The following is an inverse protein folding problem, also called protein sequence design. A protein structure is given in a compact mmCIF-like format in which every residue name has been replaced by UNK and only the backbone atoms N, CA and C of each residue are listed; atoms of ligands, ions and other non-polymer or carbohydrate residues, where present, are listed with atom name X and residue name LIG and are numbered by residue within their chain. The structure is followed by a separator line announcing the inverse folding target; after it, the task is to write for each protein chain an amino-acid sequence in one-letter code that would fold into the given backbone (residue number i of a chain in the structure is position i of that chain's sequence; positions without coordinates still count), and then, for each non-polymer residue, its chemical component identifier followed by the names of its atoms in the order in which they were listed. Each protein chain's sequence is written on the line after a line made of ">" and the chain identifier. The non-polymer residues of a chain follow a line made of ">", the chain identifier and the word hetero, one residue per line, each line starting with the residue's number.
data_IF_360335051122
#
_entry.id   IF_360335051122
#
_cell.length_a   1.000
_cell.length_b   1.000
_cell.length_c   1.000
_cell.angle_alpha   90.00
_cell.angle_beta   90.00
_cell.angle_gamma   90.00
#
_symmetry.space_group_name_H-M   'P 1'
#
loop_
_entity.id
_entity.type
_entity.pdbx_description
1 polymer ?
#
# COMPACT_ATOMS: atom_id res chain seq x y z
N UNK A 1 29.53 -5.74 15.14
CA UNK A 1 28.88 -6.99 13.92
C UNK A 1 27.61 -5.58 14.13
N UNK A 2 27.28 -5.09 13.17
CA UNK A 2 26.35 -4.31 12.69
C UNK A 2 25.18 -4.94 11.77
N UNK A 3 24.01 -5.64 12.61
CA UNK A 3 22.71 -6.18 12.38
C UNK A 3 22.65 -5.39 10.64
N UNK A 4 23.05 -5.86 9.21
CA UNK A 4 22.76 -5.35 8.63
C UNK A 4 21.13 -5.63 8.22
N UNK A 5 19.81 -4.42 8.60
CA UNK A 5 18.84 -4.30 8.95
C UNK A 5 18.09 -4.56 7.54
N UNK A 6 17.88 -6.04 7.09
CA UNK A 6 17.70 -6.24 5.36
C UNK A 6 15.93 -6.76 5.88
N UNK A 7 14.97 -5.70 5.50
CA UNK A 7 14.05 -5.76 5.69
C UNK A 7 12.67 -5.04 4.29
N UNK A 8 11.94 -6.13 3.76
CA UNK A 8 10.58 -5.44 3.13
C UNK A 8 10.37 -4.67 3.64
N UNK A 9 10.19 -3.34 3.35
CA UNK A 9 9.05 -2.20 3.70
C UNK A 9 7.42 -2.37 3.40
N UNK A 10 7.44 -2.74 2.19
CA UNK A 10 5.81 -2.97 2.31
C UNK A 10 5.74 -4.21 1.13
N UNK A 11 4.03 -4.38 0.92
CA UNK A 11 3.93 -5.28 0.28
C UNK A 11 2.63 -4.91 -0.76
N UNK A 12 2.14 -5.56 -1.92
CA UNK A 12 1.03 -5.42 -2.46
C UNK A 12 0.79 -6.30 -3.34
N UNK A 13 -0.49 -7.61 -3.18
CA UNK A 13 -1.16 -8.28 -3.65
C UNK A 13 -1.40 -8.13 -5.63
N UNK A 14 -1.26 -8.63 -6.46
CA UNK A 14 -2.00 -8.22 -7.50
C UNK A 14 -3.53 -8.58 -7.51
N UNK A 15 -4.58 -7.15 -7.91
CA UNK A 15 -5.72 -7.90 -7.72
C UNK A 15 -6.11 -9.01 -8.51
N UNK A 16 -5.86 -9.42 -9.34
CA UNK A 16 -6.01 -10.21 -10.70
C UNK A 16 -5.69 -11.77 -10.07
N UNK A 17 -4.41 -11.98 -10.31
CA UNK A 17 -3.32 -13.17 -10.09
C UNK A 17 -2.84 -12.90 -8.50
N UNK A 18 -4.03 -13.81 -7.39
CA UNK A 18 -3.90 -13.82 -6.24
C UNK A 18 -2.47 -15.01 -5.84
N UNK A 19 -1.81 -15.30 -6.98
CA UNK A 19 -0.48 -16.07 -6.62
C UNK A 19 0.44 -14.96 -6.92
N UNK A 20 0.36 -13.80 -7.35
CA UNK A 20 1.23 -12.77 -7.85
C UNK A 20 1.29 -11.87 -6.79
N UNK A 21 2.48 -11.44 -6.14
CA UNK A 21 2.44 -10.15 -5.25
C UNK A 21 3.73 -9.24 -5.50
N UNK A 22 4.00 -8.38 -5.05
CA UNK A 22 5.30 -7.33 -5.13
C UNK A 22 5.05 -7.08 -3.90
N UNK A 23 6.99 -7.15 -3.36
CA UNK A 23 7.42 -6.18 -2.28
C UNK A 23 8.04 -5.64 -2.71
N UNK A 24 8.46 -4.74 -1.92
CA UNK A 24 9.76 -3.22 -1.84
C UNK A 24 11.03 -3.67 -0.51
N UNK A 25 11.71 -3.73 -0.97
CA UNK A 25 13.04 -3.70 -0.23
C UNK A 25 13.66 -2.95 -0.13
N UNK A 26 14.31 -2.06 1.33
CA UNK A 26 15.16 -1.57 1.81
C UNK A 26 16.63 -1.87 2.06
N UNK A 27 17.39 -2.61 1.60
CA UNK A 27 18.23 -3.09 1.49
C UNK A 27 19.20 -1.85 1.12
N UNK A 28 20.36 -1.71 2.03
CA UNK A 28 21.25 -0.56 2.29
C UNK A 28 22.83 -0.78 1.18
N UNK A 29 22.59 -2.00 0.68
CA UNK A 29 23.44 -1.93 -0.23
C UNK A 29 22.85 -1.69 -1.60
N UNK A 30 23.77 -1.52 -2.50
CA UNK A 30 23.23 -0.51 -3.75
C UNK A 30 22.92 -1.49 -5.07
N UNK A 31 23.18 -2.48 -5.07
CA UNK A 31 22.72 -3.78 -5.58
C UNK A 31 21.19 -3.97 -5.51
N UNK A 32 20.90 -4.25 -4.84
CA UNK A 32 19.20 -5.07 -4.17
C UNK A 32 18.14 -3.64 -3.76
N UNK A 33 18.23 -2.53 -4.27
CA UNK A 33 17.15 -1.63 -4.10
C UNK A 33 16.28 -1.90 -4.90
N UNK A 34 15.01 -2.16 -5.02
CA UNK A 34 14.11 -2.40 -5.69
C UNK A 34 12.81 -3.10 -5.39
N UNK A 35 11.82 -3.07 -6.29
CA UNK A 35 10.68 -4.31 -6.32
C UNK A 35 10.83 -5.29 -6.46
N UNK A 36 10.44 -6.24 -5.91
CA UNK A 36 10.40 -7.69 -6.66
C UNK A 36 8.75 -8.13 -6.96
N UNK A 37 8.90 -8.53 -7.98
CA UNK A 37 7.72 -9.68 -8.76
C UNK A 37 7.72 -10.92 -7.87
N UNK A 38 7.04 -11.11 -7.07
CA UNK A 38 6.74 -13.16 -6.74
C UNK A 38 5.70 -13.59 -7.03
N UNK A 39 5.78 -14.97 -7.16
CA UNK A 39 4.66 -15.77 -7.91
C UNK A 39 4.59 -16.67 -6.94
N UNK A 40 3.87 -17.34 -6.73
CA UNK A 40 3.29 -18.47 -5.52
C UNK A 40 2.99 -19.84 -6.48
N UNK A 41 3.68 -20.67 -6.85
CA UNK A 41 3.25 -21.65 -7.54
C UNK A 41 2.47 -22.79 -6.62
N UNK A 42 1.27 -22.69 -6.72
CA UNK A 42 0.99 -24.08 -5.87
C UNK A 42 1.40 -25.28 -6.37
N UNK A 43 1.44 -25.86 -7.72
CA UNK A 43 2.08 -27.04 -8.42
C UNK A 43 3.13 -27.13 -6.88
N UNK A 44 4.06 -26.63 -6.71
CA UNK A 44 5.14 -26.65 -6.11
C UNK A 44 5.26 -27.15 -4.59
N UNK A 45 3.97 -26.82 -4.04
CA UNK A 45 3.72 -27.27 -2.55
C UNK A 45 3.01 -28.55 -2.44
N UNK A 46 2.52 -29.20 -3.70
CA UNK A 46 1.55 -30.49 -4.13
C UNK A 46 2.56 -31.82 -4.15
N UNK A 47 3.80 -31.41 -4.79
CA UNK A 47 4.96 -32.42 -5.11
C UNK A 47 5.40 -32.83 -3.99
N UNK A 48 6.01 -32.16 -3.05
CA UNK A 48 5.91 -32.31 -1.05
C UNK A 48 5.01 -32.91 -0.56
N UNK A 49 4.19 -33.06 -0.47
CA UNK A 49 2.72 -33.42 0.15
C UNK A 49 2.84 -34.77 0.18
N UNK A 50 3.14 -35.04 -1.34
CA UNK A 50 3.18 -37.27 -0.98
C UNK A 50 4.03 -37.90 -0.48
N UNK A 51 5.63 -37.14 -0.04
CA UNK A 51 6.74 -37.59 0.40
C UNK A 51 6.01 -37.70 1.91
N UNK A 52 5.22 -36.72 2.12
CA UNK A 52 4.92 -36.57 3.78
C UNK A 52 4.14 -37.87 4.56
N UNK A 53 4.07 -38.55 3.88
CA UNK A 53 3.16 -40.02 4.27
C UNK A 53 4.35 -41.15 4.91
N UNK A 54 4.87 -40.80 5.93
CA UNK A 54 5.64 -41.70 6.79
C UNK A 54 6.03 -41.39 8.41
N UNK A 55 4.89 -42.04 9.40
CA UNK A 55 4.99 -42.07 10.54
C UNK A 55 6.10 -41.83 11.59
N UNK A 56 6.05 -40.79 12.48
CA UNK A 56 6.23 -40.29 13.84
C UNK A 56 6.23 -39.14 14.70
N UNK A 57 6.34 -39.50 15.94
CA UNK A 57 6.09 -38.04 16.91
C UNK A 57 6.89 -36.92 16.60
N UNK A 58 5.89 -35.69 16.78
CA UNK A 58 6.31 -34.55 16.29
C UNK A 58 7.58 -33.95 16.87
N UNK A 59 8.50 -33.84 17.11
CA UNK A 59 9.85 -32.77 17.02
C UNK A 59 9.65 -31.92 16.29
N UNK A 60 9.91 -30.65 16.84
CA UNK A 60 9.69 -28.98 15.49
C UNK A 60 10.92 -29.17 14.53
N UNK A 61 9.80 -30.12 13.17
CA UNK A 61 10.52 -29.84 12.40
C UNK A 61 11.40 -28.57 11.43
N UNK A 62 12.13 -27.96 11.02
CA UNK A 62 12.67 -26.85 10.30
C UNK A 62 11.99 -27.55 9.34
N UNK A 63 11.20 -26.77 8.77
CA UNK A 63 10.14 -26.91 7.67
C UNK A 63 11.22 -26.58 6.13
N UNK A 64 11.21 -27.54 5.70
CA UNK A 64 11.93 -27.85 4.54
C UNK A 64 11.38 -26.86 3.58
N UNK A 65 11.79 -25.21 3.79
CA UNK A 65 11.45 -24.07 2.59
C UNK A 65 11.88 -24.08 1.54
N UNK A 66 10.93 -24.17 0.58
CA UNK A 66 11.19 -24.36 -0.86
C UNK A 66 11.41 -22.81 -1.11
N UNK A 67 12.78 -22.11 -1.30
CA UNK A 67 13.01 -21.17 -1.55
C UNK A 67 12.31 -20.92 -3.31
N UNK A 68 11.71 -19.77 -3.29
CA UNK A 68 11.02 -19.22 -4.50
C UNK A 68 12.15 -18.11 -4.52
N UNK A 69 12.35 -17.78 -6.22
CA UNK A 69 13.56 -16.49 -6.88
C UNK A 69 12.01 -15.81 -6.80
N UNK A 70 12.54 -14.15 -7.15
CA UNK A 70 11.76 -12.96 -7.58
C UNK A 70 11.22 -13.35 -9.24
N UNK A 71 9.98 -13.23 -9.58
CA UNK A 71 9.99 -13.45 -11.39
C UNK A 71 11.17 -12.36 -12.06
N UNK A 72 10.90 -11.19 -11.16
CA UNK A 72 11.25 -10.24 -11.92
C UNK A 72 11.57 -8.93 -10.82
N UNK A 73 13.06 -8.61 -11.10
CA UNK A 73 13.22 -7.04 -10.42
C UNK A 73 13.08 -5.82 -10.81
N UNK A 74 12.54 -4.90 -10.23
CA UNK A 74 12.30 -3.39 -10.67
C UNK A 74 13.15 -2.91 -9.87
N UNK A 75 14.62 -2.31 -10.45
CA UNK A 75 15.29 -1.16 -9.87
C UNK A 75 14.53 0.41 -9.17
N UNK A 76 14.53 0.27 -8.24
CA UNK A 76 13.81 1.68 -7.75
C UNK A 76 14.78 2.04 -6.56
N UNK A 77 15.52 3.01 -6.88
CA UNK A 77 16.49 3.87 -6.32
C UNK A 77 15.93 4.75 -4.73
N UNK A 78 16.31 4.75 -3.84
CA UNK A 78 15.93 5.32 -2.59
C UNK A 78 14.62 4.33 -2.38
N UNK A 79 14.75 4.00 -1.02
CA UNK A 79 13.31 3.10 -0.29
C UNK A 79 12.14 3.63 -0.87
N UNK A 80 11.31 2.51 -0.82
CA UNK A 80 9.89 2.62 -1.05
C UNK A 80 8.74 2.30 -0.04
N UNK A 81 8.07 3.26 0.29
CA UNK A 81 7.26 3.62 1.61
C UNK A 81 5.91 2.98 1.35
N UNK A 82 5.49 2.98 -0.17
CA UNK A 82 3.95 2.16 -0.28
C UNK A 82 4.38 2.36 -1.83
N UNK A 83 2.92 1.03 -2.03
CA UNK A 83 2.77 0.04 -3.42
C UNK A 83 1.96 -0.12 -3.52
N UNK A 84 1.07 0.14 -4.86
CA UNK A 84 0.11 -0.07 -5.39
C UNK A 84 -0.43 0.07 -6.44
N UNK A 85 -1.21 -1.65 -6.99
CA UNK A 85 -1.56 -1.39 -8.50
C UNK A 85 -2.20 -0.66 -8.88
N UNK A 86 -1.94 0.52 -10.40
CA UNK A 86 -3.17 0.64 -11.17
C UNK A 86 -3.89 0.37 -11.93
N UNK A 87 -3.38 -0.77 -12.67
CA UNK A 87 -3.81 -1.93 -13.76
C UNK A 87 -3.21 -3.13 -13.90
N UNK A 88 -3.53 -4.08 -14.70
CA UNK A 88 -2.73 -5.47 -14.49
C UNK A 88 -1.40 -5.13 -14.76
N UNK A 89 -0.91 -4.14 -15.49
CA UNK A 89 0.46 -3.93 -16.10
C UNK A 89 1.19 -2.70 -15.65
N UNK A 90 0.43 -1.75 -14.94
CA UNK A 90 0.51 -0.56 -14.25
C UNK A 90 0.79 -0.27 -12.70
N UNK A 91 1.73 -0.38 -12.13
CA UNK A 91 2.95 -0.45 -10.45
C UNK A 91 2.82 0.70 -10.35
N UNK A 92 2.62 1.33 -9.12
CA UNK A 92 2.70 3.13 -8.38
C UNK A 92 3.28 2.87 -6.88
N UNK A 93 4.58 3.37 -7.01
CA UNK A 93 5.15 3.23 -5.80
C UNK A 93 5.62 4.49 -5.74
N UNK A 94 5.94 5.02 -4.20
CA UNK A 94 6.09 5.99 -2.82
C UNK A 94 7.13 5.46 -2.64
N UNK A 95 7.72 6.48 -3.04
CA UNK A 95 9.79 6.45 -2.77
C UNK A 95 9.92 7.60 -1.69
N UNK A 96 11.08 7.58 -0.49
CA UNK A 96 11.52 7.81 0.06
C UNK A 96 12.39 9.33 -0.61
N UNK A 97 12.43 9.73 -0.99
CA UNK A 97 12.80 10.99 -2.41
C UNK A 97 12.16 11.63 -2.77
N UNK A 98 10.95 11.80 -2.17
CA UNK A 98 9.85 12.42 -3.11
C UNK A 98 9.43 12.42 -3.88
N UNK A 99 9.36 11.57 -4.38
CA UNK A 99 9.24 10.97 -6.24
C UNK A 99 7.82 9.85 -5.87
N UNK A 100 7.12 9.87 -6.84
CA UNK A 100 6.27 8.70 -7.20
C UNK A 100 6.48 8.22 -8.36
N UNK A 101 7.25 6.88 -8.65
CA UNK A 101 7.28 6.57 -9.74
C UNK A 101 6.37 5.50 -10.26
N UNK A 102 5.87 5.60 -11.43
CA UNK A 102 4.96 5.00 -12.49
C UNK A 102 5.78 4.03 -13.15
N UNK A 103 5.44 2.20 -12.73
CA UNK A 103 6.43 0.92 -13.40
C UNK A 103 5.50 0.90 -14.56
N UNK A 104 5.83 0.38 -16.11
CA UNK A 104 4.96 -0.69 -16.73
C UNK A 104 5.72 -2.18 -16.21
N UNK A 105 4.79 -2.64 -15.99
CA UNK A 105 5.26 -4.31 -15.34
C UNK A 105 5.63 -5.50 -17.16
N UNK A 106 4.67 -4.77 -17.97
CA UNK A 106 4.93 -5.55 -19.52
C UNK A 106 6.90 -5.06 -19.43
N UNK A 107 6.86 -4.05 -19.59
CA UNK A 107 8.46 -3.52 -20.15
C UNK A 107 9.16 -3.52 -19.01
N UNK A 108 8.89 -3.61 -17.54
CA UNK A 108 9.60 -3.15 -16.29
C UNK A 108 10.42 -2.74 -16.41
N UNK A 109 9.79 -1.11 -16.76
CA UNK A 109 10.73 -0.03 -16.24
C UNK A 109 10.00 1.17 -16.35
N UNK A 110 10.66 2.01 -15.24
CA UNK A 110 10.02 3.33 -14.99
C UNK A 110 9.08 3.86 -16.31
N UNK A 111 7.85 4.21 -16.45
CA UNK A 111 7.14 4.61 -17.20
C UNK A 111 7.09 6.38 -16.99
N UNK A 112 7.21 6.71 -15.75
CA UNK A 112 7.23 7.97 -15.20
C UNK A 112 7.29 8.04 -13.97
N UNK A 113 7.29 9.55 -13.76
CA UNK A 113 7.87 9.93 -12.02
C UNK A 113 7.50 11.53 -12.08
N UNK A 114 6.89 11.34 -10.79
CA UNK A 114 6.24 12.90 -10.53
C UNK A 114 6.98 13.26 -8.72
N UNK A 115 7.49 14.44 -9.06
CA UNK A 115 7.95 14.90 -7.92
C UNK A 115 6.79 15.46 -7.11
N UNK A 116 6.58 15.39 -5.46
CA UNK A 116 5.62 15.21 -4.72
C UNK A 116 6.40 16.72 -3.65
N UNK A 117 6.88 18.19 -3.75
CA UNK A 117 7.35 19.02 -3.87
C UNK A 117 7.93 18.88 -2.34
N UNK A 118 8.83 18.18 -2.32
CA UNK A 118 9.29 17.52 -0.79
C UNK A 118 8.69 16.78 0.14
N UNK A 119 7.82 16.59 -0.12
CA UNK A 119 6.95 15.85 1.20
C UNK A 119 7.12 14.02 0.87
N UNK A 120 7.56 13.51 1.04
CA UNK A 120 7.62 11.93 1.16
C UNK A 120 6.02 11.51 1.10
N UNK A 121 5.81 10.55 -0.03
CA UNK A 121 4.61 9.70 0.05
C UNK A 121 4.27 8.91 1.16
N UNK A 122 3.54 8.93 2.30
CA UNK A 122 3.54 7.82 3.06
C UNK A 122 2.77 6.48 2.85
N UNK A 123 1.79 6.76 1.99
CA UNK A 123 0.45 5.88 1.45
C UNK A 123 0.34 6.18 0.10
N UNK A 124 0.09 5.15 -0.46
CA UNK A 124 -0.38 5.08 -2.12
C UNK A 124 -1.50 4.29 -1.72
N UNK A 125 -2.43 4.72 -2.62
CA UNK A 125 -3.87 4.18 -3.24
C UNK A 125 -4.35 4.24 -4.59
N UNK A 126 -4.86 3.37 -5.66
CA UNK A 126 -5.14 3.15 -6.64
C UNK A 126 -6.40 2.31 -7.15
N UNK A 127 -7.11 3.10 -7.55
CA UNK A 127 -8.66 2.63 -8.00
C UNK A 127 -8.46 1.37 -9.60
N UNK A 128 -7.81 -0.01 -9.01
CA UNK A 128 -7.56 -1.21 -9.84
C UNK A 128 -8.72 -1.15 -10.72
N UNK A 129 -10.23 -1.29 -9.72
CA UNK A 129 -11.14 -2.15 -10.48
C UNK A 129 -11.92 -1.58 -11.69
N UNK A 130 -12.00 0.12 -11.48
CA UNK A 130 -12.19 0.78 -12.71
C UNK A 130 -11.39 1.43 -13.56
N UNK A 131 -10.63 0.71 -13.64
CA UNK A 131 -9.17 0.79 -14.52
C UNK A 131 -8.92 3.01 -14.67
N UNK A 132 -9.61 2.96 -13.46
CA UNK A 132 -9.41 4.75 -13.73
C UNK A 132 -8.02 5.41 -13.68
N UNK A 133 -7.01 4.85 -13.65
CA UNK A 133 -5.93 5.40 -13.51
C UNK A 133 -5.41 6.82 -13.05
N UNK A 134 -6.29 6.80 -11.67
CA UNK A 134 -5.98 7.69 -10.74
C UNK A 134 -5.44 6.91 -9.86
N UNK A 135 -4.47 8.04 -8.92
CA UNK A 135 -3.65 7.88 -7.15
C UNK A 135 -3.98 8.53 -6.43
N UNK A 136 -4.16 8.18 -5.47
CA UNK A 136 -4.04 9.13 -4.24
C UNK A 136 -2.92 8.44 -3.57
N UNK A 137 -2.45 9.83 -3.25
CA UNK A 137 -1.32 9.50 -2.26
C UNK A 137 -1.41 10.39 -1.22
N UNK A 138 -1.34 9.80 0.16
CA UNK A 138 -1.50 10.74 1.51
C UNK A 138 0.04 10.68 1.87
N UNK A 139 0.62 11.96 2.58
CA UNK A 139 1.89 13.16 2.99
C UNK A 139 1.67 12.53 4.11
N UNK A 140 3.13 13.52 4.83
CA UNK A 140 3.36 13.58 6.06
C UNK A 140 3.18 14.63 6.19
N UNK A 141 2.63 15.74 5.37
CA UNK A 141 1.89 17.21 5.46
C UNK A 141 0.81 17.28 6.22
N UNK A 142 0.03 15.78 6.00
CA UNK A 142 -1.20 16.21 5.98
C UNK A 142 -2.45 16.39 5.16
N UNK A 143 -2.02 16.15 3.94
CA UNK A 143 -2.18 16.70 2.49
C UNK A 143 -2.40 15.05 1.60
N UNK A 144 -3.60 15.26 0.97
CA UNK A 144 -4.21 13.72 -0.02
C UNK A 144 -3.63 15.27 -1.29
N UNK A 145 -2.80 14.36 -2.26
CA UNK A 145 -2.74 14.60 -3.26
C UNK A 145 -3.02 13.93 -4.63
N UNK A 146 -3.91 14.12 -5.43
CA UNK A 146 -4.51 13.09 -6.53
C UNK A 146 -3.65 13.13 -7.92
N UNK A 147 -3.30 12.32 -8.82
CA UNK A 147 -2.42 12.74 -9.50
C UNK A 147 -3.63 11.41 -10.89
N UNK A 148 -3.52 12.07 -12.02
CA UNK A 148 -4.15 11.13 -13.42
C UNK A 148 -3.02 10.85 -14.11
N UNK A 149 -2.76 9.22 -14.31
CA UNK A 149 -1.78 8.60 -15.03
C UNK A 149 -1.95 8.76 -16.46
N UNK A 150 -3.26 8.87 -17.13
CA UNK A 150 -3.80 9.10 -18.48
C UNK A 150 -3.19 10.35 -18.85
N UNK A 151 -2.66 11.51 -18.51
CA UNK A 151 -2.08 12.26 -18.87
C UNK A 151 -0.98 12.27 -19.46
N UNK A 152 -0.41 12.74 -20.67
CA UNK A 152 1.27 12.19 -20.69
C UNK A 152 2.21 12.53 -19.85
N UNK A 153 1.99 13.65 -19.68
CA UNK A 153 2.94 14.07 -18.49
C UNK A 153 2.18 13.99 -17.04
N UNK A 154 1.94 12.89 -16.19
CA UNK A 154 1.45 12.83 -15.15
C UNK A 154 1.54 14.20 -13.51
N UNK A 155 0.84 14.56 -13.56
CA UNK A 155 1.11 15.97 -12.76
C UNK A 155 -0.34 15.43 -11.54
N UNK A 156 0.05 16.54 -10.49
CA UNK A 156 -1.13 16.93 -9.44
C UNK A 156 -2.19 17.13 -10.14
N UNK A 157 -3.27 17.08 -10.24
CA UNK A 157 -4.57 17.54 -10.51
C UNK A 157 -5.52 18.15 -8.99
N UNK A 158 -5.20 17.43 -8.20
CA UNK A 158 -6.04 17.87 -6.66
C UNK A 158 -5.01 18.10 -5.60
N UNK A 159 -5.65 18.03 -4.39
CA UNK A 159 -5.20 18.56 -3.37
C UNK A 159 -6.05 18.78 -2.21
N UNK A 160 -6.18 17.68 -1.17
CA UNK A 160 -6.75 17.64 0.33
C UNK A 160 -6.22 18.42 1.18
N UNK A 161 -6.89 18.84 1.68
CA UNK A 161 -6.55 18.95 3.00
C UNK A 161 -7.22 18.35 4.34
N UNK A 162 -6.51 17.02 4.31
CA UNK A 162 -7.67 16.40 4.78
C UNK A 162 -6.98 16.13 6.20
N UNK A 163 -5.98 15.71 6.55
CA UNK A 163 -5.77 15.98 8.18
C UNK A 163 -4.51 17.14 8.89
N UNK A 164 -4.53 17.26 9.77
CA UNK A 164 -3.69 18.50 10.84
C UNK A 164 -2.01 17.41 11.16
N UNK A 165 -2.13 16.54 10.72
CA UNK A 165 -1.07 15.20 11.00
C UNK A 165 -0.44 14.31 9.82
N UNK A 166 0.52 13.37 9.61
CA UNK A 166 0.86 12.49 9.32
C UNK A 166 -0.80 11.36 8.76
N UNK A 167 -1.06 11.36 7.50
CA UNK A 167 -1.62 10.51 7.24
C UNK A 167 -0.71 9.09 6.71
N UNK A 168 -1.85 8.01 7.44
CA UNK A 168 -1.10 6.32 7.60
C UNK A 168 -1.51 5.76 6.71
N UNK A 169 -3.04 6.19 6.01
CA UNK A 169 -3.69 5.37 5.41
C UNK A 169 -4.63 5.98 4.55
N UNK A 170 -4.27 5.67 3.23
CA UNK A 170 -5.86 6.34 2.10
C UNK A 170 -6.04 5.11 1.05
N UNK A 171 -7.30 5.18 1.25
CA UNK A 171 -8.28 4.23 0.44
C UNK A 171 -9.28 4.75 -0.03
N UNK A 172 -9.01 4.09 -1.55
CA UNK A 172 -10.23 5.06 -2.58
C UNK A 172 -11.10 3.82 -2.79
N UNK A 173 -12.82 3.83 -2.65
CA UNK A 173 -13.57 3.11 -2.61
C UNK A 173 -13.62 1.92 -4.17
N UNK A 174 -13.15 0.70 -4.02
CA UNK A 174 -13.55 0.18 -5.03
C UNK A 174 -15.06 -0.23 -5.93
N UNK A 175 -15.95 0.45 -5.29
CA UNK A 175 -17.17 0.80 -5.84
C UNK A 175 -17.69 1.87 -6.18
N UNK A 176 -16.95 2.50 -5.70
CA UNK A 176 -17.41 4.22 -6.09
C UNK A 176 -16.07 4.93 -6.54
N UNK A 177 -15.45 5.47 -7.70
CA UNK A 177 -14.52 5.70 -8.00
C UNK A 177 -14.39 7.23 -7.09
N UNK A 178 -15.66 7.87 -6.87
CA UNK A 178 -15.79 9.16 -5.96
C UNK A 178 -15.63 9.39 -5.17
N UNK A 179 -15.83 8.34 -4.27
CA UNK A 179 -15.39 8.43 -2.85
C UNK A 179 -13.75 7.85 -2.36
N UNK A 180 -13.21 8.09 -1.35
CA UNK A 180 -12.20 7.68 -0.46
C UNK A 180 -11.86 8.15 0.94
N UNK A 181 -11.76 7.54 1.66
CA UNK A 181 -11.84 7.22 2.73
C UNK A 181 -9.67 7.96 2.97
N UNK A 182 -9.96 8.86 4.41
CA UNK A 182 -8.59 8.41 4.87
C UNK A 182 -8.58 8.45 6.72
N UNK A 183 -7.16 8.05 6.84
CA UNK A 183 -6.83 7.89 8.48
C UNK A 183 -5.42 8.29 8.47
N UNK A 184 -5.60 8.82 9.73
CA UNK A 184 -4.35 9.65 10.22
C UNK A 184 -3.58 9.68 11.78
N UNK A 185 -2.38 9.95 11.72
CA UNK A 185 -1.89 9.85 13.11
C UNK A 185 -3.07 11.37 13.92
N UNK A 186 -4.06 11.70 13.66
CA UNK A 186 -4.85 12.74 14.39
C UNK A 186 -5.75 12.00 15.05
N UNK A 187 -5.90 10.91 15.29
CA UNK A 187 -7.07 10.06 15.41
C UNK A 187 -8.26 10.38 14.42
N UNK A 188 -8.06 10.47 13.32
CA UNK A 188 -9.87 11.05 12.66
C UNK A 188 -9.74 9.80 11.36
N UNK A 189 -10.84 9.36 11.11
CA UNK A 189 -11.03 8.89 9.54
C UNK A 189 -11.84 9.93 9.12
N UNK A 190 -11.66 10.35 7.80
CA UNK A 190 -12.37 11.20 7.25
C UNK A 190 -12.67 10.87 5.47
N UNK A 191 -14.03 10.43 5.58
CA UNK A 191 -14.77 9.89 4.30
C UNK A 191 -14.67 11.56 3.01
N UNK A 192 -13.96 11.13 2.04
CA UNK A 192 -14.13 12.34 0.95
C UNK A 192 -14.60 11.57 -0.39
N UNK A 193 -15.49 12.94 -0.73
CA UNK A 193 -15.71 12.76 -2.36
C UNK A 193 -14.66 13.54 -3.23
N UNK A 194 -14.17 12.90 -4.22
CA UNK A 194 -12.60 13.55 -5.06
C UNK A 194 -13.56 15.03 -5.75
N UNK A 195 -14.97 14.74 -6.03
CA UNK A 195 -15.06 15.86 -6.76
C UNK A 195 -15.32 17.70 -5.54
N UNK A 196 -15.56 17.14 -4.25
CA UNK A 196 -15.63 18.39 -3.17
C UNK A 196 -14.39 18.39 -2.46
N UNK A 197 -13.08 19.13 -3.01
CA UNK A 197 -12.31 19.60 -2.27
C UNK A 197 -11.88 20.44 -0.87
N UNK A 198 -13.41 20.85 -0.65
CA UNK A 198 -13.37 21.93 0.32
C UNK A 198 -13.82 21.17 1.98
N UNK A 199 -14.22 20.07 2.12
CA UNK A 199 -14.52 19.54 3.17
C UNK A 199 -15.21 17.33 2.99
N UNK A 200 -14.38 17.40 4.02
CA UNK A 200 -14.74 15.57 3.43
C UNK A 200 -16.46 15.65 4.00
N UNK A 201 -16.80 14.56 3.95
CA UNK A 201 -18.49 14.02 3.71
C UNK A 201 -18.68 13.82 5.45
N UNK A 202 -17.69 12.67 5.77
CA UNK A 202 -17.82 12.63 7.40
C UNK A 202 -16.73 12.50 7.71
N UNK A 203 -16.72 12.58 8.96
CA UNK A 203 -15.22 12.56 9.98
C UNK A 203 -15.98 11.65 11.35
N UNK A 204 -15.34 10.53 11.19
CA UNK A 204 -15.56 9.51 12.40
C UNK A 204 -14.33 9.49 12.88
N UNK A 205 -14.96 9.34 14.19
CA UNK A 205 -13.97 9.27 15.42
C UNK A 205 -14.06 7.53 16.10
N UNK A 206 -12.97 6.98 16.53
CA UNK A 206 -12.93 6.22 17.22
C UNK A 206 -13.80 6.66 18.38
N UNK A 207 -14.57 5.78 19.02
CA UNK A 207 -15.09 5.76 20.26
C UNK A 207 -14.04 5.06 21.61
N UNK A 208 -12.65 5.71 21.76
CA UNK A 208 -12.16 5.24 22.63
C UNK A 208 -12.37 6.21 24.20
N UNK A 209 -12.01 5.34 25.10
CA UNK A 209 -12.21 5.96 26.24
C UNK A 209 -10.87 6.02 26.73
N UNK A 210 -9.79 6.16 25.92
CA UNK A 210 -8.33 6.63 25.76
C UNK A 210 -8.59 8.31 25.48
N UNK A 211 -7.43 9.11 26.25
CA UNK A 211 -6.75 10.17 26.35
C UNK A 211 -6.90 10.60 24.64
N UNK A 212 -7.95 12.00 23.87
CA UNK A 212 -7.83 12.26 22.85
C UNK A 212 -6.37 12.35 22.00
N UNK A 213 -5.30 12.89 22.61
CA UNK A 213 -4.12 13.07 22.20
C UNK A 213 -3.46 11.57 21.70
N UNK A 214 -3.69 10.47 22.46
CA UNK A 214 -3.20 8.80 21.93
C UNK A 214 -3.61 8.20 20.96
N UNK A 215 -4.76 8.77 20.35
CA UNK A 215 -6.06 8.45 19.77
C UNK A 215 -5.56 7.67 17.83
N UNK A 216 -4.06 7.63 17.86
CA UNK A 216 -3.48 7.69 16.08
C UNK A 216 -3.73 6.45 15.74
N UNK A 217 -4.22 6.41 14.19
CA UNK A 217 -5.15 5.29 13.67
C UNK A 217 -3.59 4.90 12.89
N UNK A 218 -3.10 3.61 12.64
CA UNK A 218 -1.97 2.98 11.57
C UNK A 218 -2.71 2.42 10.47
N UNK A 219 -3.96 1.52 10.80
CA UNK A 219 -4.35 0.55 9.11
C UNK A 219 -5.82 1.30 9.24
N UNK A 220 -6.28 1.19 7.93
CA UNK A 220 -7.63 1.63 7.62
C UNK A 220 -8.00 -0.13 6.63
N UNK A 221 -8.89 -0.40 6.74
CA UNK A 221 -9.33 -1.51 5.50
C UNK A 221 -10.81 -0.77 4.82
N UNK A 222 -11.35 -1.59 3.77
CA UNK A 222 -12.34 -1.04 3.06
C UNK A 222 -13.23 -2.02 2.64
N UNK A 223 -14.56 -2.47 2.85
CA UNK A 223 -15.33 -3.23 1.99
C UNK A 223 -15.57 -2.70 0.27
N UNK A 224 -15.67 -1.32 0.45
CA UNK A 224 -16.33 -0.83 -0.68
C UNK A 224 -17.67 -0.67 -0.50
N UNK A 225 -18.48 -1.07 0.37
CA UNK A 225 -19.78 -0.79 0.43
C UNK A 225 -20.13 -0.34 2.21
N UNK A 226 -20.36 -0.79 3.19
CA UNK A 226 -21.22 -0.06 4.00
C UNK A 226 -19.77 -0.17 5.13
N UNK A 227 -18.91 -0.91 5.12
CA UNK A 227 -18.27 -1.44 6.27
C UNK A 227 -16.47 -0.34 5.92
N UNK A 228 -16.00 0.42 7.05
CA UNK A 228 -15.09 0.60 7.26
C UNK A 228 -14.35 0.03 8.59
N UNK A 229 -12.86 -0.84 8.61
CA UNK A 229 -12.03 -0.57 9.54
C UNK A 229 -11.10 0.14 9.79
N UNK A 230 -10.73 0.17 10.92
CA UNK A 230 -9.47 1.35 11.57
C UNK A 230 -8.99 0.50 12.36
N UNK A 231 -8.04 0.18 12.45
CA UNK A 231 -6.88 0.12 13.62
C UNK A 231 -5.60 1.14 13.98
N UNK A 232 -5.40 1.34 14.98
CA UNK A 232 -4.24 2.45 16.11
C UNK A 232 -3.85 1.75 16.84
N UNK A 233 -3.31 2.86 17.70
CA UNK A 233 -2.21 2.61 19.06
C UNK A 233 -3.05 1.88 20.35
N UNK A 234 -4.50 2.34 20.41
CA UNK A 234 -5.47 1.95 21.11
C UNK A 234 -5.68 -0.23 21.16
N UNK A 235 -4.36 -0.25 20.07
CA UNK A 235 -4.60 -2.07 20.33
C UNK A 235 -5.90 -2.82 19.67
N UNK A 236 -7.25 -1.92 19.45
CA UNK A 236 -8.58 -2.49 19.02
C UNK A 236 -8.42 -2.34 17.90
N UNK A 237 -9.53 -2.99 17.02
CA UNK A 237 -9.46 -2.63 15.41
C UNK A 237 -11.07 -1.56 15.78
N UNK A 238 -11.45 -1.33 15.36
CA UNK A 238 -13.12 -0.38 15.14
C UNK A 238 -13.45 -0.64 13.66
N UNK A 239 -14.78 -1.20 13.79
CA UNK A 239 -15.50 -1.55 12.59
C UNK A 239 -16.43 -0.10 12.69
N UNK A 240 -16.59 0.68 11.51
CA UNK A 240 -17.58 1.80 11.61
C UNK A 240 -18.50 1.05 10.23
N UNK A 241 -19.72 1.21 10.68
CA UNK A 241 -20.81 0.50 9.35
C UNK A 241 -21.52 2.23 9.08
N UNK A 242 -21.00 2.66 7.65
CA UNK A 242 -21.89 3.53 7.41
C UNK A 242 -23.18 3.48 6.60
#
# INVERSE_FOLDING_TARGET
>A
MEETNCGYTCMAQNPLNLEQFVTSSQIIDEADQGIYLWEVNPDSWAADADVAKQTAPMKRARTNVSRISPLASLRCPNGVQSLSWASQSVLVAGCTDHQIRVFDMERQKVQASVFTNHKVATTLDCNFANESQLVLSGHEDGLVRLFDLRQAQVKQTKVFECHDRYISQVKINPQAENVFVTCALDGLLKLWDLRNEQAPLYVLKRQTGANDEDAKLFGLGWNGASQILSGGSDSHVSVHSM
#
